data_IF_865731751957
#
_entry.id   IF_865731751957
#
_cell.length_a   1.000
_cell.length_b   1.000
_cell.length_c   1.000
_cell.angle_alpha   90.00
_cell.angle_beta   90.00
_cell.angle_gamma   90.00
#
_symmetry.space_group_name_H-M   'P 1'
#
loop_
_entity.id
_entity.type
_entity.pdbx_description
1 polymer ?
#
# COMPACT_ATOMS: atom_id res chain seq x y z
N UNK A 1 -11.21 15.92 24.68
CA UNK A 1 -9.26 15.21 24.38
C UNK A 1 -9.51 14.33 23.69
N UNK A 2 -9.30 14.54 22.08
CA UNK A 2 -9.17 13.07 21.31
C UNK A 2 -8.36 11.86 21.60
N UNK A 3 -8.08 10.66 21.92
CA UNK A 3 -7.91 9.92 22.39
C UNK A 3 -6.96 9.30 21.09
N UNK A 4 -5.54 9.47 21.04
CA UNK A 4 -4.81 8.82 20.26
C UNK A 4 -4.63 7.18 20.35
N UNK A 5 -5.47 6.41 19.55
CA UNK A 5 -5.25 4.93 20.43
C UNK A 5 -4.94 4.51 18.94
N UNK A 6 -4.27 4.86 18.51
CA UNK A 6 -3.35 4.43 16.91
C UNK A 6 -2.53 3.60 17.41
N UNK A 7 -3.69 1.62 17.69
CA UNK A 7 -3.07 0.91 17.95
C UNK A 7 -1.67 0.53 16.30
N UNK A 8 -0.68 0.33 15.89
CA UNK A 8 0.25 0.79 14.51
C UNK A 8 -0.06 -0.31 13.37
N UNK A 9 -0.25 -1.47 14.18
CA UNK A 9 -0.60 -2.58 13.35
C UNK A 9 -1.88 -3.53 13.34
N UNK A 10 -3.13 -3.05 14.21
CA UNK A 10 -4.01 -4.45 14.05
C UNK A 10 -5.02 -3.77 12.85
N UNK A 11 -5.24 -4.68 12.23
CA UNK A 11 -5.87 -4.74 11.00
C UNK A 11 -5.85 -3.58 9.91
N UNK A 12 -3.86 -4.04 9.17
CA UNK A 12 -3.58 -3.67 7.96
C UNK A 12 -4.36 -4.38 6.89
N UNK A 13 -5.84 -3.93 6.37
CA UNK A 13 -6.18 -4.33 5.09
C UNK A 13 -5.13 -4.17 4.04
N UNK A 14 -5.23 -5.00 2.83
CA UNK A 14 -4.81 -5.08 1.93
C UNK A 14 -5.13 -3.47 1.11
N UNK A 15 -6.31 -2.29 1.66
CA UNK A 15 -6.71 -0.96 1.74
C UNK A 15 -5.77 -0.46 1.93
N UNK A 16 -5.42 -0.53 3.33
CA UNK A 16 -4.19 0.11 3.88
C UNK A 16 -3.12 0.24 3.35
N UNK A 17 -2.98 -1.87 3.13
CA UNK A 17 -1.25 -1.84 2.22
C UNK A 17 -1.29 -0.99 0.97
N UNK A 18 -2.59 -0.33 0.33
CA UNK A 18 -2.47 -0.14 -0.90
C UNK A 18 -2.60 1.46 -0.66
N UNK A 19 -3.00 1.76 -0.01
CA UNK A 19 -3.12 3.20 0.79
C UNK A 19 -1.44 3.80 1.12
N UNK A 20 -0.93 2.86 1.79
CA UNK A 20 0.36 3.39 2.33
C UNK A 20 1.42 3.43 1.16
N UNK A 21 1.76 2.27 0.39
CA UNK A 21 2.14 1.74 -1.13
C UNK A 21 2.03 3.40 -2.04
N UNK A 22 0.85 3.41 -2.04
CA UNK A 22 0.47 4.52 -3.22
C UNK A 22 0.86 6.16 -2.51
N UNK A 23 1.32 6.54 -0.92
CA UNK A 23 1.25 7.71 -0.22
C UNK A 23 2.86 7.53 -0.63
N UNK A 24 3.71 6.24 -0.39
CA UNK A 24 4.78 6.16 -0.54
C UNK A 24 5.59 6.50 -2.04
N UNK A 25 4.84 5.42 -3.11
CA UNK A 25 5.53 5.92 -4.27
C UNK A 25 4.67 6.41 -5.04
N UNK A 26 3.04 6.82 -4.75
CA UNK A 26 2.05 7.25 -5.67
C UNK A 26 2.16 6.23 -7.24
N UNK A 27 1.05 6.62 -7.62
CA UNK A 27 0.34 5.79 -8.72
C UNK A 27 1.40 5.09 -9.93
N UNK A 28 1.48 6.35 -10.22
CA UNK A 28 2.70 6.02 -11.87
C UNK A 28 3.73 5.31 -11.19
N UNK A 29 4.56 5.30 -10.36
CA UNK A 29 5.74 3.95 -9.54
C UNK A 29 5.21 2.92 -9.67
N UNK A 30 3.46 2.73 -8.96
CA UNK A 30 2.94 1.14 -8.68
C UNK A 30 2.71 0.95 -10.38
N UNK A 31 2.16 1.53 -11.39
CA UNK A 31 1.78 1.54 -12.28
C UNK A 31 3.20 0.91 -13.39
N UNK A 32 4.31 0.87 -12.81
CA UNK A 32 5.57 0.54 -13.70
C UNK A 32 6.04 -0.59 -12.86
N UNK A 33 6.29 -0.72 -11.77
CA UNK A 33 6.17 -2.41 -11.12
C UNK A 33 5.50 -3.10 -11.01
N UNK A 34 4.14 -2.59 -11.13
CA UNK A 34 2.60 -3.31 -11.29
C UNK A 34 2.04 -2.92 -12.55
N UNK A 35 3.00 -3.71 -14.02
CA UNK A 35 2.04 -2.88 -15.24
C UNK A 35 0.55 -3.52 -14.93
N UNK A 36 -0.55 -3.41 -14.24
CA UNK A 36 -1.40 -2.88 -14.87
C UNK A 36 -1.97 -1.57 -15.03
N UNK A 37 -3.43 -1.78 -15.90
CA UNK A 37 -3.92 -0.90 -16.60
C UNK A 37 -4.61 -0.34 -15.40
N UNK A 38 -4.94 -0.83 -14.67
CA UNK A 38 -5.85 -0.08 -13.28
C UNK A 38 -5.24 0.79 -12.75
N UNK A 39 -3.99 0.88 -12.39
CA UNK A 39 -3.53 2.54 -11.78
C UNK A 39 -2.68 3.41 -13.20
N UNK A 40 -3.42 2.46 -13.97
CA UNK A 40 -2.47 4.08 -15.18
C UNK A 40 -3.91 4.76 -16.03
N UNK A 41 -5.02 4.09 -16.02
CA UNK A 41 -6.25 4.51 -16.60
C UNK A 41 -7.18 5.08 -15.49
N UNK A 42 -7.36 4.52 -14.47
CA UNK A 42 -8.29 4.86 -12.73
C UNK A 42 -7.51 4.64 -11.84
N UNK A 43 -6.55 5.16 -11.32
CA UNK A 43 -6.07 5.06 -10.29
C UNK A 43 -6.94 5.18 -8.93
N UNK A 44 -7.51 4.39 -8.45
CA UNK A 44 -8.04 4.48 -6.88
C UNK A 44 -7.86 3.45 -6.56
N UNK A 45 -7.99 3.64 -4.89
CA UNK A 45 -8.08 3.16 -3.95
C UNK A 45 -9.06 1.59 -4.35
N UNK A 46 -10.14 2.00 -4.78
CA UNK A 46 -11.30 1.01 -4.65
C UNK A 46 -11.33 0.44 -5.80
N UNK A 47 -11.17 0.98 -6.84
CA UNK A 47 -10.77 0.37 -8.33
C UNK A 47 -10.01 -0.70 -8.25
N UNK A 48 -8.80 -0.61 -7.69
CA UNK A 48 -7.17 -1.18 -7.78
C UNK A 48 -7.64 -2.23 -6.75
N UNK A 49 -8.96 -2.48 -5.62
CA UNK A 49 -8.99 -3.57 -4.75
C UNK A 49 -10.40 -3.76 -5.39
N UNK A 50 -11.02 -3.76 -5.85
CA UNK A 50 -12.06 -4.42 -6.91
C UNK A 50 -10.96 -5.30 -7.67
N UNK A 51 -9.98 -4.95 -8.35
CA UNK A 51 -9.16 -5.59 -9.44
C UNK A 51 -8.52 -6.69 -8.67
N UNK A 52 -7.80 -6.13 -7.28
CA UNK A 52 -7.17 -7.02 -7.02
C UNK A 52 -7.84 -8.54 -6.56
N UNK A 53 -8.96 -8.23 -6.01
CA UNK A 53 -9.73 -9.40 -5.56
C UNK A 53 -10.16 -10.48 -6.54
N UNK A 54 -10.00 -9.61 -8.33
CA UNK A 54 -10.10 -10.77 -9.19
C UNK A 54 -9.09 -11.15 -10.30
N UNK A 55 -8.10 -10.30 -9.68
CA UNK A 55 -6.24 -10.75 -10.28
C UNK A 55 -5.73 -11.26 -8.90
N UNK A 56 -5.40 -12.50 -8.64
CA UNK A 56 -4.41 -13.22 -7.63
C UNK A 56 -3.33 -11.99 -7.49
N UNK A 57 -2.45 -13.13 -8.92
CA UNK A 57 -1.42 -12.67 -9.04
C UNK A 57 -0.81 -11.04 -8.59
N UNK A 58 -1.94 -10.03 -8.96
CA UNK A 58 -1.46 -8.75 -9.03
C UNK A 58 -1.83 -8.50 -7.39
N UNK A 59 -2.31 -9.27 -6.70
CA UNK A 59 -2.19 -9.06 -5.52
C UNK A 59 -0.91 -9.37 -4.56
N UNK A 60 -0.30 -10.17 -5.17
CA UNK A 60 0.87 -11.07 -4.40
C UNK A 60 1.78 -10.07 -5.20
N UNK A 61 1.84 -9.19 -5.71
CA UNK A 61 2.69 -8.56 -6.20
C UNK A 61 2.40 -6.93 -5.52
N UNK A 62 1.65 -6.55 -5.05
CA UNK A 62 1.54 -5.58 -4.33
C UNK A 62 1.66 -5.86 -2.22
N UNK A 63 1.08 -6.99 -2.50
CA UNK A 63 2.39 -7.72 -0.71
C UNK A 63 3.45 -7.83 -0.96
N UNK A 64 4.17 -8.17 -2.15
CA UNK A 64 5.44 -8.39 -1.87
C UNK A 64 5.94 -6.99 -1.95
N UNK A 65 5.48 -5.94 -2.33
CA UNK A 65 6.22 -4.32 -2.40
C UNK A 65 6.03 -3.95 -1.16
N UNK A 66 4.63 -4.31 -0.48
CA UNK A 66 5.02 -3.87 0.58
C UNK A 66 5.79 -4.49 1.49
N UNK A 67 5.96 -5.75 1.42
CA UNK A 67 7.40 -6.34 2.14
C UNK A 67 8.60 -6.00 2.38
N UNK A 68 8.78 -5.22 0.71
CA UNK A 68 10.04 -4.98 0.49
C UNK A 68 9.92 -3.76 0.96
N UNK A 69 9.18 -2.72 0.69
CA UNK A 69 9.06 -1.43 1.79
C UNK A 69 9.02 -1.21 3.25
N UNK A 70 8.62 -2.35 3.58
CA UNK A 70 8.61 -2.20 5.40
C UNK A 70 9.79 -3.18 5.54
N UNK A 71 10.41 -3.74 4.77
CA UNK A 71 11.81 -4.15 4.92
C UNK A 71 12.67 -3.16 5.12
N UNK A 72 12.55 -2.16 3.80
CA UNK A 72 13.44 -0.73 3.99
C UNK A 72 13.84 -0.02 4.98
N UNK A 73 15.23 0.39 5.53
CA UNK A 73 15.79 1.18 6.35
C UNK A 73 14.52 2.11 6.67
N UNK A 74 14.19 2.92 5.48
CA UNK A 74 13.93 4.39 5.67
C UNK A 74 12.11 4.30 6.28
N UNK A 75 11.30 3.06 5.71
CA UNK A 75 10.01 2.81 6.56
C UNK A 75 10.49 2.78 7.99
N UNK A 76 11.51 1.96 8.67
CA UNK A 76 11.86 1.93 9.96
C UNK A 76 11.53 3.50 11.01
N UNK A 77 12.37 4.28 9.80
CA UNK A 77 12.29 6.20 10.55
C UNK A 77 11.26 6.53 10.42
N UNK A 78 10.38 6.11 9.58
CA UNK A 78 8.88 6.74 9.42
C UNK A 78 8.31 6.58 10.56
N UNK A 79 8.48 5.52 11.21
CA UNK A 79 7.51 4.67 12.05
C UNK A 79 8.24 5.26 13.81
N UNK A 80 9.66 5.07 13.54
CA UNK A 80 10.24 5.79 14.65
C UNK A 80 9.75 7.17 15.01
N UNK A 81 9.30 7.95 14.06
CA UNK A 81 9.62 9.17 14.59
C UNK A 81 7.78 9.61 15.22
N UNK A 82 7.25 8.44 15.63
CA UNK A 82 5.66 8.71 16.05
C UNK A 82 6.11 7.90 17.50
N UNK A 83 7.45 8.21 17.97
CA UNK A 83 7.86 7.56 19.48
C UNK A 83 8.22 9.07 20.16
#
# INVERSE_FOLDING_TARGET
>A
MPNRSRDPLHGVTLEKMLVRLHAHFGWQELGKRISIRCFQSDPSIQSSLKFLRKTPWARAKVEALYVEMVKSPWYRAVQASDS
#
